data_IF_951808261954
#
_entry.id   IF_951808261954
#
_cell.length_a   1.000
_cell.length_b   1.000
_cell.length_c   1.000
_cell.angle_alpha   90.00
_cell.angle_beta   90.00
_cell.angle_gamma   90.00
#
_symmetry.space_group_name_H-M   'P 1'
#
loop_
_entity.id
_entity.type
_entity.pdbx_description
1 polymer ?
#
# COMPACT_ATOMS: atom_id res chain seq x y z
N UNK A 1 -8.12 -28.08 -53.52
CA UNK A 1 -6.98 -28.05 -52.87
C UNK A 1 -6.68 -28.35 -51.25
N UNK A 2 -6.71 -29.76 -51.47
CA UNK A 2 -6.78 -30.54 -49.90
C UNK A 2 -5.71 -30.44 -49.43
N UNK A 3 -5.48 -30.68 -47.96
CA UNK A 3 -4.31 -31.20 -47.10
C UNK A 3 -5.08 -31.18 -45.85
N UNK A 4 -5.99 -32.14 -45.37
CA UNK A 4 -4.98 -33.40 -44.77
C UNK A 4 -4.36 -33.17 -43.48
N UNK A 5 -4.86 -33.49 -41.83
CA UNK A 5 -4.48 -34.48 -40.87
C UNK A 5 -3.74 -32.90 -40.05
N UNK A 6 -3.94 -33.28 -38.49
CA UNK A 6 -3.94 -33.95 -38.00
C UNK A 6 -4.36 -34.20 -36.54
N UNK A 7 -4.86 -34.91 -35.99
CA UNK A 7 -5.49 -34.89 -34.55
C UNK A 7 -4.68 -35.50 -33.73
N UNK A 8 -3.88 -34.66 -33.04
CA UNK A 8 -2.96 -34.80 -31.71
C UNK A 8 -3.77 -35.32 -30.73
N UNK A 9 -4.59 -36.59 -30.53
CA UNK A 9 -5.07 -37.41 -29.06
C UNK A 9 -3.65 -37.53 -27.79
N UNK A 10 -3.43 -36.83 -27.23
CA UNK A 10 -2.80 -36.89 -26.18
C UNK A 10 -3.76 -37.68 -25.67
N UNK A 11 -2.93 -39.42 -25.08
CA UNK A 11 -3.62 -40.29 -24.76
C UNK A 11 -2.72 -40.03 -23.63
N UNK A 12 -3.24 -39.59 -22.76
CA UNK A 12 -2.73 -40.20 -21.18
C UNK A 12 -2.42 -41.65 -20.64
N UNK A 13 -1.51 -42.22 -20.71
CA UNK A 13 -1.18 -43.08 -20.56
C UNK A 13 -1.18 -43.04 -18.49
N UNK A 14 -2.30 -44.06 -18.53
CA UNK A 14 -2.51 -43.95 -16.74
C UNK A 14 -1.52 -45.56 -16.37
N UNK A 15 -0.64 -45.27 -16.42
CA UNK A 15 0.07 -46.97 -15.92
C UNK A 15 -0.56 -47.44 -14.37
N UNK A 16 -1.47 -47.48 -14.33
CA UNK A 16 -1.81 -48.67 -12.92
C UNK A 16 -0.17 -50.21 -12.88
N UNK A 17 0.62 -49.51 -11.92
CA UNK A 17 1.81 -50.36 -11.33
C UNK A 17 0.29 -51.00 -10.23
N UNK A 18 0.30 -52.08 -10.58
CA UNK A 18 0.19 -53.33 -9.42
C UNK A 18 1.29 -53.72 -8.84
N UNK A 19 2.26 -53.29 -7.86
CA UNK A 19 3.08 -53.74 -6.80
C UNK A 19 2.19 -54.04 -5.90
N UNK A 20 2.02 -55.39 -5.35
CA UNK A 20 1.17 -56.18 -4.21
C UNK A 20 2.72 -56.38 -3.61
N UNK A 21 2.83 -55.43 -2.43
CA UNK A 21 3.75 -55.01 -1.72
C UNK A 21 2.97 -55.68 -0.03
N UNK A 22 3.53 -56.22 0.22
CA UNK A 22 3.27 -57.22 1.76
C UNK A 22 3.02 -56.37 2.81
N UNK A 23 1.83 -56.40 3.36
CA UNK A 23 0.58 -55.73 4.31
C UNK A 23 1.68 -55.60 5.45
N UNK A 24 2.09 -54.50 6.13
CA UNK A 24 2.02 -54.58 7.45
C UNK A 24 0.89 -53.49 8.07
N UNK A 25 -0.13 -54.64 9.05
CA UNK A 25 -1.50 -53.98 9.55
C UNK A 25 -1.47 -52.67 10.86
N UNK A 26 -0.09 -52.26 10.93
CA UNK A 26 -0.49 -51.05 12.06
C UNK A 26 -0.04 -49.71 11.56
N UNK A 27 0.05 -49.23 10.27
CA UNK A 27 -0.46 -48.21 10.72
C UNK A 27 -1.27 -47.74 9.17
N UNK A 28 -2.06 -47.64 9.15
CA UNK A 28 -4.03 -46.98 8.98
C UNK A 28 -3.71 -45.81 9.22
N UNK A 29 -3.02 -44.60 9.08
CA UNK A 29 -3.32 -43.32 9.23
C UNK A 29 -3.91 -42.52 8.18
N UNK A 30 -5.39 -42.79 7.99
CA UNK A 30 -5.90 -42.84 7.13
C UNK A 30 -5.73 -40.90 6.57
N UNK A 31 -4.97 -41.27 5.95
CA UNK A 31 -4.29 -39.85 5.06
C UNK A 31 -5.57 -39.42 3.63
N UNK A 32 -6.65 -38.71 4.03
CA UNK A 32 -7.64 -38.52 3.14
C UNK A 32 -7.30 -37.30 2.77
N UNK A 33 -7.00 -37.55 1.31
CA UNK A 33 -6.52 -36.48 0.47
C UNK A 33 -7.72 -35.80 0.24
N UNK A 34 -8.11 -34.77 1.42
CA UNK A 34 -9.06 -34.34 0.83
C UNK A 34 -9.07 -33.44 -0.38
N UNK A 35 -10.01 -34.12 -1.44
CA UNK A 35 -10.12 -33.31 -2.65
C UNK A 35 -9.96 -31.55 -2.44
N UNK A 36 -9.03 -30.84 -2.67
CA UNK A 36 -8.74 -29.57 -2.50
C UNK A 36 -9.77 -28.75 -3.61
N UNK A 37 -10.66 -27.60 -3.01
CA UNK A 37 -11.64 -27.06 -3.79
C UNK A 37 -10.10 -26.35 -5.20
N UNK A 38 -11.14 -26.13 -6.34
CA UNK A 38 -10.25 -25.56 -7.62
C UNK A 38 -9.88 -24.21 -6.80
N UNK A 39 -10.65 -23.58 -5.94
CA UNK A 39 -9.92 -22.37 -5.19
C UNK A 39 -8.77 -22.42 -4.71
N UNK A 40 -8.45 -23.95 -3.69
CA UNK A 40 -7.77 -24.00 -3.05
C UNK A 40 -6.32 -24.63 -3.85
N UNK A 41 -6.92 -25.28 -4.76
CA UNK A 41 -5.49 -25.58 -5.55
C UNK A 41 -4.71 -24.35 -6.22
N UNK A 42 -5.76 -23.08 -7.06
CA UNK A 42 -5.40 -22.10 -7.21
C UNK A 42 -4.53 -21.33 -6.11
N UNK A 43 -4.85 -21.39 -5.15
CA UNK A 43 -4.20 -20.55 -3.84
C UNK A 43 -3.05 -21.24 -3.51
N UNK A 44 -2.71 -22.27 -3.38
CA UNK A 44 -1.43 -23.04 -3.21
C UNK A 44 -0.57 -22.97 -4.30
N UNK A 45 -1.48 -23.05 -5.69
CA UNK A 45 -0.13 -22.58 -6.95
C UNK A 45 0.26 -21.03 -6.55
N UNK A 46 -0.67 -19.94 -6.43
CA UNK A 46 0.12 -18.96 -6.25
C UNK A 46 0.64 -18.61 -5.61
N UNK A 47 0.35 -18.91 -3.85
CA UNK A 47 1.78 -19.00 -2.80
C UNK A 47 2.71 -20.03 -3.15
N UNK A 48 2.60 -21.29 -4.14
CA UNK A 48 4.03 -21.66 -4.55
C UNK A 48 4.75 -20.81 -5.10
N UNK A 49 4.07 -20.27 -6.45
CA UNK A 49 5.13 -19.68 -7.24
C UNK A 49 5.03 -18.26 -6.77
N UNK A 50 4.49 -17.31 -5.71
CA UNK A 50 5.02 -16.48 -4.95
C UNK A 50 6.30 -16.41 -3.93
N UNK A 51 6.46 -17.47 -3.57
CA UNK A 51 7.67 -17.81 -2.70
C UNK A 51 9.07 -17.75 -3.49
N UNK A 52 9.07 -17.97 -4.63
CA UNK A 52 10.07 -18.25 -5.33
C UNK A 52 10.39 -16.62 -6.37
N UNK A 53 10.95 -15.74 -6.27
CA UNK A 53 11.27 -14.86 -6.93
C UNK A 53 11.55 -15.24 -8.62
N UNK A 54 12.39 -16.05 -8.54
CA UNK A 54 12.69 -16.39 -9.96
C UNK A 54 11.68 -16.83 -10.87
N UNK A 55 11.07 -18.16 -10.02
CA UNK A 55 9.88 -19.15 -10.62
C UNK A 55 8.73 -18.02 -10.86
N UNK A 56 8.14 -16.89 -10.48
CA UNK A 56 7.68 -15.56 -10.15
C UNK A 56 7.72 -15.04 -11.36
N UNK A 57 9.41 -14.78 -11.88
CA UNK A 57 9.87 -13.72 -12.82
C UNK A 57 9.01 -14.53 -14.04
N UNK A 58 9.74 -15.91 -14.42
CA UNK A 58 9.21 -17.03 -15.20
C UNK A 58 8.07 -17.18 -15.80
N UNK A 59 7.20 -17.34 -14.75
CA UNK A 59 5.32 -17.35 -14.59
C UNK A 59 4.69 -16.07 -15.58
N UNK A 60 5.58 -15.16 -14.89
CA UNK A 60 5.05 -13.66 -15.62
C UNK A 60 5.75 -13.56 -16.79
N UNK A 61 6.91 -13.94 -16.86
CA UNK A 61 7.26 -13.65 -18.78
C UNK A 61 6.24 -14.89 -19.87
N UNK A 62 6.40 -15.65 -19.39
CA UNK A 62 5.29 -17.03 -20.20
C UNK A 62 4.08 -16.43 -20.07
N UNK A 63 3.28 -15.52 -19.14
CA UNK A 63 2.39 -15.20 -19.32
C UNK A 63 2.15 -13.93 -20.33
N UNK A 64 3.15 -12.91 -20.30
CA UNK A 64 2.91 -11.68 -21.19
C UNK A 64 3.41 -12.69 -22.21
N UNK A 65 4.07 -13.08 -22.74
CA UNK A 65 4.27 -13.96 -23.88
C UNK A 65 2.81 -15.08 -24.85
N UNK A 66 2.33 -15.16 -23.97
CA UNK A 66 0.99 -16.29 -23.91
C UNK A 66 0.01 -14.68 -24.53
N UNK A 67 0.08 -13.59 -23.64
CA UNK A 67 -1.07 -12.31 -24.26
C UNK A 67 -0.56 -11.79 -25.51
N UNK A 68 0.65 -11.60 -25.58
CA UNK A 68 1.38 -11.33 -26.74
C UNK A 68 0.90 -12.22 -28.06
N UNK A 69 0.78 -13.26 -27.80
CA UNK A 69 0.70 -14.11 -29.00
C UNK A 69 -0.93 -14.02 -29.32
N UNK A 70 -1.64 -14.26 -28.25
CA UNK A 70 -3.31 -14.18 -28.53
C UNK A 70 -3.11 -12.63 -29.21
N UNK A 71 -2.76 -11.32 -28.61
CA UNK A 71 -3.01 -10.46 -29.28
C UNK A 71 -2.66 -10.73 -30.82
N UNK A 72 -1.50 -11.34 -31.17
CA UNK A 72 -1.33 -10.96 -32.79
C UNK A 72 -2.35 -12.22 -33.42
N UNK A 73 -2.48 -13.19 -32.76
CA UNK A 73 -3.69 -14.18 -33.26
C UNK A 73 -5.01 -13.30 -33.29
N UNK A 74 -5.13 -12.01 -33.20
CA UNK A 74 -6.77 -11.76 -32.90
C UNK A 74 -8.04 -11.85 -31.85
N UNK A 75 -6.96 -12.94 -30.90
CA UNK A 75 -7.80 -13.90 -30.25
C UNK A 75 -8.54 -13.29 -28.70
N UNK A 76 -7.91 -11.91 -28.55
CA UNK A 76 -8.65 -11.16 -27.75
C UNK A 76 -9.99 -10.97 -27.57
N UNK A 77 -10.38 -11.81 -26.83
CA UNK A 77 -11.85 -11.63 -26.29
C UNK A 77 -12.68 -10.43 -25.91
N UNK A 78 -11.52 -9.77 -26.14
CA UNK A 78 -12.52 -7.93 -25.98
C UNK A 78 -11.82 -7.39 -26.74
N UNK A 79 -12.67 -6.48 -28.01
CA UNK A 79 -11.72 -5.33 -28.92
C UNK A 79 -11.33 -4.06 -27.86
N UNK A 80 -10.10 -3.96 -28.60
CA UNK A 80 -9.31 -3.07 -27.82
C UNK A 80 -10.32 -1.48 -28.00
N UNK A 81 -10.74 -1.16 -26.75
CA UNK A 81 -11.76 0.14 -25.98
C UNK A 81 -11.81 1.01 -26.74
N UNK A 82 -10.78 1.43 -27.94
CA UNK A 82 -10.57 2.66 -28.94
C UNK A 82 -11.57 2.24 -30.19
N UNK A 83 -12.00 0.83 -30.15
CA UNK A 83 -12.38 0.36 -31.64
C UNK A 83 -13.83 0.44 -31.17
N UNK A 84 -14.52 0.14 -30.01
CA UNK A 84 -15.82 0.37 -29.47
C UNK A 84 -16.28 1.96 -29.56
N UNK A 85 -17.62 1.85 -29.80
CA UNK A 85 -18.29 3.02 -30.39
C UNK A 85 -18.55 3.99 -29.22
N UNK A 86 -18.62 4.87 -29.18
CA UNK A 86 -18.50 6.03 -28.10
C UNK A 86 -19.35 5.68 -26.89
N UNK A 87 -21.06 5.33 -27.55
CA UNK A 87 -21.94 4.74 -26.45
C UNK A 87 -21.22 3.79 -26.25
N UNK A 88 -20.74 2.66 -26.32
CA UNK A 88 -20.14 1.11 -25.87
C UNK A 88 -19.22 1.42 -24.71
N UNK A 89 -18.07 2.54 -25.29
CA UNK A 89 -17.15 2.87 -24.12
C UNK A 89 -17.70 3.75 -23.22
N UNK A 90 -18.66 4.65 -23.28
CA UNK A 90 -19.68 5.32 -21.99
C UNK A 90 -20.33 4.49 -21.47
N UNK A 91 -20.76 3.30 -21.32
CA UNK A 91 -21.17 2.40 -21.21
C UNK A 91 -20.29 1.38 -19.98
N UNK A 92 -19.22 1.08 -20.63
CA UNK A 92 -18.43 0.55 -20.03
C UNK A 92 -17.85 0.98 -18.67
N UNK A 93 -17.58 2.86 -19.35
CA UNK A 93 -17.10 3.25 -18.07
C UNK A 93 -18.05 3.71 -16.84
N UNK A 94 -19.48 3.66 -17.18
CA UNK A 94 -20.72 3.72 -16.16
C UNK A 94 -20.08 2.46 -15.36
N UNK A 95 -20.45 1.62 -16.31
CA UNK A 95 -20.85 0.15 -15.28
C UNK A 95 -19.12 -0.14 -14.54
N UNK A 96 -18.53 0.39 -14.74
CA UNK A 96 -16.88 0.68 -14.15
C UNK A 96 -17.03 1.19 -13.42
N UNK A 97 -17.67 2.46 -12.79
CA UNK A 97 -18.35 4.15 -11.90
C UNK A 97 -19.00 2.74 -10.98
N UNK A 98 -20.17 1.97 -11.12
CA UNK A 98 -20.68 1.33 -10.54
C UNK A 98 -20.60 0.24 -9.47
N UNK A 99 -19.37 -0.31 -10.29
CA UNK A 99 -18.68 -1.39 -9.65
C UNK A 99 -18.04 -0.84 -8.74
N UNK A 100 -17.39 0.19 -8.57
CA UNK A 100 -16.26 1.19 -7.90
C UNK A 100 -17.32 1.11 -6.70
N UNK A 101 -18.28 2.34 -7.10
CA UNK A 101 -19.15 2.47 -5.81
C UNK A 101 -19.72 1.35 -5.41
N UNK A 102 -19.98 0.16 -5.43
CA UNK A 102 -20.72 -1.01 -4.91
C UNK A 102 -19.39 -1.75 -4.35
N UNK A 103 -18.45 -1.54 -4.97
CA UNK A 103 -17.00 -2.18 -3.82
C UNK A 103 -16.99 -1.29 -2.71
N UNK A 104 -16.84 -0.45 -2.93
CA UNK A 104 -16.74 0.91 -1.79
C UNK A 104 -17.92 0.99 -0.49
N UNK A 105 -18.79 0.32 -0.84
CA UNK A 105 -20.16 0.24 -0.12
C UNK A 105 -19.87 -1.12 0.60
N UNK A 106 -19.40 -2.56 -0.21
CA UNK A 106 -19.41 -3.64 0.39
C UNK A 106 -18.29 -3.30 1.13
N UNK A 107 -16.88 -2.64 0.79
CA UNK A 107 -16.02 -2.48 1.86
C UNK A 107 -15.95 -1.97 3.01
N UNK A 108 -16.85 -0.65 3.21
CA UNK A 108 -17.81 0.24 3.94
C UNK A 108 -18.57 -0.64 5.10
N UNK A 109 -19.41 -1.47 4.49
CA UNK A 109 -20.35 -2.39 5.32
C UNK A 109 -19.89 -3.74 5.35
N UNK A 110 -19.31 -3.79 5.01
CA UNK A 110 -17.73 -5.47 5.75
C UNK A 110 -18.29 -5.10 7.02
N UNK A 111 -18.88 -6.27 7.56
CA UNK A 111 -18.97 -5.54 9.15
C UNK A 111 -17.50 -5.91 9.83
N UNK A 112 -17.11 -4.87 10.55
CA UNK A 112 -15.80 -5.04 11.03
C UNK A 112 -16.01 -6.27 12.38
N UNK A 113 -15.77 -7.60 11.55
CA UNK A 113 -15.96 -8.58 12.47
C UNK A 113 -14.60 -8.69 13.40
N UNK A 114 -14.40 -8.10 14.06
CA UNK A 114 -13.67 -8.59 15.35
C UNK A 114 -12.53 -8.70 15.11
N UNK A 115 -11.77 -7.07 14.83
CA UNK A 115 -10.49 -6.95 16.17
C UNK A 115 -11.08 -6.94 17.25
N UNK A 116 -10.95 -8.26 17.80
CA UNK A 116 -11.11 -8.53 19.36
C UNK A 116 -11.06 -7.14 20.10
N UNK A 117 -12.14 -6.66 21.04
CA UNK A 117 -12.16 -6.19 22.01
C UNK A 117 -10.74 -6.12 22.91
N UNK A 118 -9.72 -5.48 21.94
CA UNK A 118 -9.08 -4.84 23.06
C UNK A 118 -9.73 -4.30 23.60
N UNK A 119 -10.14 -4.15 25.41
CA UNK A 119 -10.27 -3.08 25.75
C UNK A 119 -9.16 -2.34 26.00
N UNK A 120 -9.51 -1.27 25.10
CA UNK A 120 -8.26 0.00 25.31
C UNK A 120 -8.40 0.53 26.53
N UNK A 121 -7.75 0.62 27.46
CA UNK A 121 -7.53 1.35 28.37
C UNK A 121 -7.86 2.30 28.60
N UNK A 122 -8.84 3.27 29.26
CA UNK A 122 -9.47 4.78 29.03
C UNK A 122 -8.49 5.03 29.55
N UNK A 123 -7.41 5.17 30.09
CA UNK A 123 -6.67 5.96 30.82
C UNK A 123 -6.04 6.77 29.68
N UNK A 124 -5.47 6.17 28.37
CA UNK A 124 -5.10 7.01 27.51
C UNK A 124 -5.48 8.17 26.55
N UNK A 125 -7.01 8.24 26.83
CA UNK A 125 -7.69 8.91 26.07
C UNK A 125 -8.25 10.10 26.72
N UNK A 126 -7.82 10.75 28.64
CA UNK A 126 -7.64 11.12 29.70
C UNK A 126 -6.88 12.54 28.99
N UNK A 127 -5.72 12.26 28.42
CA UNK A 127 -4.45 13.34 28.67
C UNK A 127 -4.81 14.19 27.20
N UNK A 128 -5.84 14.33 26.00
CA UNK A 128 -6.12 14.59 25.45
C UNK A 128 -7.61 15.49 25.60
N UNK A 129 -7.45 16.47 25.64
CA UNK A 129 -8.72 17.31 26.98
C UNK A 129 -9.35 17.99 25.03
N UNK A 130 -10.61 17.63 24.85
CA UNK A 130 -11.52 18.09 23.44
C UNK A 130 -11.00 19.51 24.19
N UNK A 131 -10.59 20.86 23.50
CA UNK A 131 -10.88 21.97 23.57
C UNK A 131 -12.63 22.41 23.32
N UNK A 132 -13.06 22.45 23.99
CA UNK A 132 -14.54 23.14 24.33
C UNK A 132 -14.63 24.20 23.31
N UNK A 133 -15.64 24.21 21.99
CA UNK A 133 -16.14 24.95 21.14
C UNK A 133 -16.99 26.57 22.22
N UNK A 134 -16.56 26.78 22.90
CA UNK A 134 -17.22 27.53 23.57
C UNK A 134 -18.07 28.78 22.07
N UNK A 135 -19.51 28.40 22.74
CA UNK A 135 -20.71 29.30 22.47
C UNK A 135 -20.55 30.45 21.88
N UNK A 136 -21.85 30.75 21.31
CA UNK A 136 -22.38 31.82 20.65
C UNK A 136 -21.88 33.07 20.03
N UNK A 137 -22.40 33.29 18.87
CA UNK A 137 -22.96 34.36 18.25
C UNK A 137 -24.56 33.84 17.24
N UNK A 138 -25.72 34.33 17.73
CA UNK A 138 -26.84 34.22 17.55
C UNK A 138 -26.84 35.48 16.61
N UNK A 139 -27.65 35.71 15.39
CA UNK A 139 -27.91 36.71 14.84
C UNK A 139 -28.45 36.12 12.90
N UNK A 140 -29.84 36.23 12.90
CA UNK A 140 -30.55 36.95 11.77
C UNK A 140 -30.49 36.26 10.17
N UNK A 141 -32.38 36.04 9.60
CA UNK A 141 -32.94 36.29 9.32
C UNK A 141 -33.00 36.14 7.53
N UNK A 142 -34.07 35.14 7.79
CA UNK A 142 -34.23 34.92 6.40
C UNK A 142 -34.59 35.55 4.56
N UNK A 143 -33.55 34.79 3.84
CA UNK A 143 -34.80 34.77 2.49
C UNK A 143 -34.44 33.70 1.86
N UNK A 144 -35.46 32.69 1.21
CA UNK A 144 -35.16 32.23 -0.21
C UNK A 144 -34.29 32.60 -1.03
N UNK A 145 -33.45 30.98 -1.73
CA UNK A 145 -32.90 31.38 -3.04
C UNK A 145 -31.92 30.53 -2.95
N UNK A 146 -32.14 28.99 -4.06
CA UNK A 146 -31.22 28.93 -5.17
C UNK A 146 -29.93 27.44 -4.95
N UNK A 147 -30.66 26.70 -4.78
CA UNK A 147 -29.36 25.81 -4.73
C UNK A 147 -28.23 25.92 -6.08
N UNK A 148 -27.35 26.81 -6.11
CA UNK A 148 -25.88 26.75 -6.66
C UNK A 148 -25.17 26.62 -5.80
N UNK A 149 -24.37 24.99 -6.29
CA UNK A 149 -23.09 24.36 -6.40
C UNK A 149 -21.84 25.23 -6.58
N UNK A 150 -21.31 26.33 -5.29
CA UNK A 150 -20.24 26.85 -5.08
C UNK A 150 -19.15 25.94 -4.75
N UNK A 151 -18.12 25.84 -5.55
CA UNK A 151 -16.99 24.60 -5.75
C UNK A 151 -16.33 25.91 -5.40
N UNK A 152 -16.00 26.57 -3.97
CA UNK A 152 -15.07 27.57 -3.47
C UNK A 152 -14.02 26.73 -2.78
N UNK A 153 -12.96 26.41 -4.13
CA UNK A 153 -11.81 25.80 -3.64
C UNK A 153 -10.56 27.25 -3.85
N UNK A 154 -11.07 28.13 -3.24
CA UNK A 154 -10.11 29.52 -2.53
C UNK A 154 -9.18 28.73 -1.72
N UNK A 155 -7.80 29.20 -2.37
CA UNK A 155 -6.37 28.99 -1.63
C UNK A 155 -6.38 29.61 -0.43
N UNK A 156 -6.67 29.49 0.60
CA UNK A 156 -6.57 29.08 1.79
C UNK A 156 -4.71 28.81 2.82
N UNK A 157 -4.13 29.91 2.16
CA UNK A 157 -2.47 29.30 2.33
C UNK A 157 -2.48 29.05 3.91
N UNK A 158 -2.71 27.97 4.24
CA UNK A 158 -1.99 27.75 6.32
C UNK A 158 -0.88 28.62 6.37
N UNK A 159 -0.81 29.51 7.11
CA UNK A 159 0.22 29.80 7.69
C UNK A 159 0.98 28.85 8.32
N UNK A 160 2.64 28.73 7.78
CA UNK A 160 3.27 27.56 8.56
C UNK A 160 3.49 27.51 9.92
N UNK A 161 2.47 27.00 10.53
CA UNK A 161 2.56 26.08 11.85
C UNK A 161 3.97 25.48 11.77
N UNK A 162 5.36 25.97 11.94
CA UNK A 162 6.29 25.72 12.58
C UNK A 162 5.96 24.09 13.46
N UNK A 163 5.45 23.00 13.11
CA UNK A 163 5.32 21.46 13.82
C UNK A 163 6.41 20.98 14.13
N UNK A 164 7.28 21.99 15.13
CA UNK A 164 8.12 21.56 15.79
C UNK A 164 7.93 19.81 16.65
N UNK A 165 8.42 18.85 15.63
CA UNK A 165 8.48 17.50 15.76
C UNK A 165 9.27 17.27 16.76
N UNK A 166 8.89 17.97 18.26
CA UNK A 166 10.13 17.30 19.67
C UNK A 166 10.56 15.15 19.67
N UNK A 167 11.80 15.24 18.86
CA UNK A 167 12.21 14.09 18.96
C UNK A 167 12.72 13.41 20.08
N UNK A 168 11.24 12.41 20.55
CA UNK A 168 11.41 12.04 22.15
C UNK A 168 12.68 10.81 22.04
N UNK A 169 13.56 11.11 21.54
CA UNK A 169 14.61 9.92 21.32
C UNK A 169 15.95 10.78 21.20
N UNK A 170 16.19 11.55 22.36
CA UNK A 170 16.65 11.48 23.41
C UNK A 170 16.74 11.27 24.67
N UNK A 171 17.11 10.55 25.30
CA UNK A 171 17.72 9.55 26.58
C UNK A 171 18.76 11.25 27.40
N UNK A 172 18.15 11.38 28.74
CA UNK A 172 18.82 12.03 29.07
C UNK A 172 20.45 11.53 29.09
N UNK A 173 21.76 12.45 28.98
CA UNK A 173 22.85 12.43 29.64
C UNK A 173 22.52 12.78 30.84
N UNK A 174 22.72 11.92 31.69
CA UNK A 174 22.92 12.13 33.19
C UNK A 174 24.72 12.72 33.13
N UNK A 175 24.49 13.52 34.05
CA UNK A 175 25.81 13.72 34.60
C UNK A 175 26.69 12.87 35.54
N UNK A 176 28.00 13.00 35.09
CA UNK A 176 29.33 12.26 35.22
C UNK A 176 29.06 12.00 37.43
N UNK A 177 28.98 11.39 37.93
CA UNK A 177 29.72 10.49 38.93
C UNK A 177 30.39 9.40 39.36
N UNK A 178 31.99 10.00 38.98
CA UNK A 178 32.73 8.58 38.94
C UNK A 178 32.78 7.51 40.05
N UNK A 179 32.34 6.20 40.01
CA UNK A 179 32.44 5.39 41.03
C UNK A 179 33.33 4.01 40.25
N UNK A 180 34.67 4.24 40.52
CA UNK A 180 35.51 2.59 39.93
C UNK A 180 35.28 1.94 40.79
N UNK A 181 35.08 0.39 41.06
CA UNK A 181 35.41 -0.59 42.09
C UNK A 181 34.73 -2.59 41.30
N UNK A 182 35.59 -3.08 40.60
CA UNK A 182 35.17 -4.49 40.79
C UNK A 182 34.52 -4.97 39.74
N UNK A 183 35.24 -5.84 38.42
CA UNK A 183 34.91 -6.43 37.93
C UNK A 183 33.92 -7.92 37.90
N UNK A 184 32.53 -7.87 38.01
CA UNK A 184 31.94 -9.08 38.17
C UNK A 184 31.25 -9.76 36.69
N UNK A 185 31.81 -10.34 36.03
CA UNK A 185 31.50 -10.97 35.02
C UNK A 185 29.78 -11.96 35.10
N UNK A 186 28.81 -10.63 34.46
CA UNK A 186 27.59 -11.49 34.73
C UNK A 186 27.04 -11.57 32.97
N UNK A 187 26.95 -12.99 32.38
CA UNK A 187 26.46 -12.87 31.74
C UNK A 187 25.60 -12.02 31.27
N UNK A 188 25.12 -10.89 30.21
CA UNK A 188 24.14 -10.49 29.63
C UNK A 188 23.14 -11.55 28.79
N UNK A 189 22.68 -12.18 28.92
CA UNK A 189 21.94 -13.42 27.94
C UNK A 189 20.69 -12.04 28.02
N UNK A 190 20.80 -11.58 26.78
CA UNK A 190 19.95 -11.34 25.96
C UNK A 190 18.32 -12.09 26.47
N UNK A 191 18.00 -11.11 27.45
CA UNK A 191 16.58 -11.55 27.94
C UNK A 191 15.43 -11.66 26.35
N UNK A 192 15.55 -12.63 25.94
CA UNK A 192 14.45 -12.87 24.55
C UNK A 192 13.15 -13.25 25.53
N UNK A 193 12.31 -12.67 25.58
CA UNK A 193 11.19 -12.81 26.16
C UNK A 193 11.23 -14.65 26.01
N UNK A 194 11.18 -15.40 26.87
CA UNK A 194 10.61 -16.81 27.13
C UNK A 194 9.47 -17.10 26.83
N UNK A 195 8.92 -17.32 25.16
CA UNK A 195 7.48 -17.27 25.05
C UNK A 195 7.84 -18.54 25.25
N UNK A 196 8.35 -19.75 25.85
CA UNK A 196 7.72 -21.07 26.43
C UNK A 196 7.43 -21.92 26.80
N UNK A 197 5.85 -20.48 27.80
CA UNK A 197 4.68 -21.14 28.01
C UNK A 197 4.23 -20.49 27.95
N UNK A 198 3.90 -19.72 26.55
CA UNK A 198 2.51 -19.28 26.32
C UNK A 198 1.81 -20.52 25.06
N UNK A 199 0.13 -20.62 25.33
CA UNK A 199 -0.13 -21.27 24.43
C UNK A 199 -0.52 -20.93 23.10
N UNK A 200 -0.51 -22.01 22.44
CA UNK A 200 0.25 -21.34 20.66
C UNK A 200 -0.86 -20.68 20.06
N UNK A 201 -1.91 -20.61 20.44
CA UNK A 201 -2.94 -19.45 19.62
C UNK A 201 -2.71 -17.96 20.42
N UNK A 202 -1.69 -18.13 21.33
CA UNK A 202 -1.35 -16.53 21.89
C UNK A 202 -0.02 -16.17 21.15
N UNK A 203 0.76 -17.25 21.07
CA UNK A 203 2.05 -17.20 20.21
C UNK A 203 1.60 -16.96 18.43
N UNK A 204 0.89 -17.03 18.05
CA UNK A 204 0.35 -17.29 16.72
C UNK A 204 -0.34 -15.66 16.54
N UNK A 205 -0.23 -14.99 17.35
CA UNK A 205 -1.13 -13.81 17.76
C UNK A 205 -0.14 -12.94 17.74
N UNK A 206 1.14 -13.04 18.85
CA UNK A 206 2.04 -12.21 18.86
C UNK A 206 2.73 -11.91 17.50
N UNK A 207 2.74 -13.22 16.49
CA UNK A 207 3.86 -13.56 15.33
C UNK A 207 2.95 -12.83 14.44
N UNK A 208 1.51 -12.83 14.39
CA UNK A 208 1.23 -11.67 13.43
C UNK A 208 0.64 -10.61 13.63
N UNK A 209 0.53 -10.40 14.94
CA UNK A 209 1.39 -8.54 15.45
C UNK A 209 2.16 -8.16 15.53
N UNK A 210 3.66 -9.15 15.24
CA UNK A 210 4.73 -8.76 14.90
C UNK A 210 5.12 -8.31 13.16
N UNK A 211 4.44 -8.97 12.64
CA UNK A 211 4.38 -9.02 11.13
C UNK A 211 3.79 -7.70 10.83
N UNK A 212 2.83 -7.60 11.49
CA UNK A 212 2.11 -6.51 10.98
C UNK A 212 2.82 -5.14 11.16
N UNK A 213 3.54 -4.79 12.86
CA UNK A 213 4.11 -4.06 13.12
C UNK A 213 5.43 -3.35 11.96
N UNK A 214 6.42 -4.79 11.67
CA UNK A 214 7.23 -4.61 11.11
C UNK A 214 6.28 -4.32 9.24
N UNK A 215 5.54 -4.74 8.69
CA UNK A 215 4.80 -4.54 7.64
C UNK A 215 4.46 -2.88 7.55
N UNK A 216 4.00 -2.13 8.69
CA UNK A 216 3.68 -0.81 8.59
C UNK A 216 4.70 -0.14 9.00
N UNK A 217 6.02 -0.36 9.80
CA UNK A 217 7.00 -0.04 9.83
C UNK A 217 7.72 0.44 8.71
N UNK A 218 8.18 -0.48 7.46
CA UNK A 218 8.49 -0.59 6.19
C UNK A 218 7.50 0.78 5.17
N UNK A 219 6.45 0.23 5.41
CA UNK A 219 5.95 1.29 4.33
C UNK A 219 5.62 2.53 5.02
N UNK A 220 5.82 2.68 6.54
CA UNK A 220 6.57 4.68 7.03
C UNK A 220 7.50 4.91 6.36
N UNK A 221 8.70 4.20 6.70
CA UNK A 221 10.08 4.36 5.82
C UNK A 221 9.48 5.04 4.24
N UNK A 222 8.86 4.08 3.53
CA UNK A 222 8.83 4.07 2.07
C UNK A 222 7.97 5.65 2.09
N UNK A 223 7.16 6.04 2.98
CA UNK A 223 6.42 7.25 2.55
C UNK A 223 7.36 8.24 2.95
N UNK A 224 8.11 8.11 3.90
CA UNK A 224 9.21 9.15 4.81
C UNK A 224 10.30 9.39 3.37
N UNK A 225 10.73 8.36 2.82
CA UNK A 225 11.51 8.43 1.68
C UNK A 225 10.85 9.40 0.52
N UNK A 226 9.65 8.96 0.17
CA UNK A 226 8.99 9.90 -0.80
C UNK A 226 8.50 11.44 -0.44
N UNK A 227 8.35 11.82 0.83
CA UNK A 227 8.57 12.87 1.53
C UNK A 227 9.89 13.67 1.01
N UNK A 228 11.05 13.05 1.33
CA UNK A 228 12.43 13.79 1.38
C UNK A 228 12.09 14.11 -0.18
N UNK A 229 11.98 13.07 -0.94
CA UNK A 229 12.40 13.25 -2.27
C UNK A 229 11.74 14.81 -2.84
N UNK A 230 9.85 14.57 -2.71
CA UNK A 230 8.82 15.85 -2.93
C UNK A 230 9.89 17.05 -2.46
N UNK A 231 10.24 17.08 -0.92
CA UNK A 231 10.88 18.08 -0.54
C UNK A 231 12.17 18.63 -1.44
N UNK A 232 12.96 17.98 -1.59
CA UNK A 232 13.99 18.14 -2.85
C UNK A 232 13.25 18.89 -4.22
N UNK A 233 12.67 18.03 -4.87
CA UNK A 233 12.22 18.49 -5.85
C UNK A 233 11.76 19.82 -5.60
N UNK A 234 10.47 20.03 -4.43
CA UNK A 234 10.32 21.52 -4.04
C UNK A 234 11.39 22.41 -3.73
N UNK A 235 12.26 22.50 -2.97
CA UNK A 235 13.54 23.20 -2.91
C UNK A 235 14.64 23.01 -4.44
N UNK A 236 14.19 22.41 -5.00
CA UNK A 236 15.26 22.58 -6.33
C UNK A 236 14.02 23.86 -7.73
N UNK A 237 12.51 23.72 -7.56
CA UNK A 237 11.71 24.25 -8.54
C UNK A 237 11.70 25.97 -7.57
N UNK A 238 11.85 25.93 -6.49
CA UNK A 238 12.42 26.96 -6.04
C UNK A 238 13.41 28.11 -6.43
N UNK A 239 14.58 27.23 -6.03
CA UNK A 239 15.82 27.77 -6.23
C UNK A 239 15.96 28.48 -7.95
N UNK A 240 15.19 27.21 -9.30
CA UNK A 240 15.18 27.84 -10.29
C UNK A 240 14.30 29.25 -10.43
N UNK A 241 12.95 29.18 -9.64
CA UNK A 241 12.30 30.28 -9.58
C UNK A 241 12.91 31.37 -9.18
N UNK A 242 13.78 31.55 -8.51
CA UNK A 242 14.86 32.65 -8.12
C UNK A 242 15.73 33.30 -8.69
N UNK A 243 16.45 32.09 -9.46
CA UNK A 243 17.25 32.10 -10.37
C UNK A 243 16.66 32.87 -11.53
N UNK A 244 15.36 32.52 -12.39
CA UNK A 244 14.93 33.04 -13.02
C UNK A 244 14.12 34.75 -13.05
N UNK A 245 14.11 34.79 -11.64
CA UNK A 245 13.14 36.27 -11.51
C UNK A 245 14.50 36.90 -11.27
N UNK A 246 15.42 36.87 -10.67
CA UNK A 246 16.84 37.33 -10.45
C UNK A 246 17.73 37.93 -12.24
N UNK A 247 17.58 36.80 -12.90
CA UNK A 247 17.86 37.14 -13.97
C UNK A 247 16.82 38.15 -14.87
N UNK A 248 15.63 37.96 -14.55
CA UNK A 248 14.88 39.12 -14.91
C UNK A 248 14.90 40.24 -14.39
N UNK A 249 15.09 40.47 -13.08
CA UNK A 249 15.26 42.01 -12.40
C UNK A 249 16.42 42.65 -12.98
N UNK A 250 17.43 41.76 -13.12
CA UNK A 250 18.90 42.51 -13.66
C UNK A 250 18.42 42.79 -15.01
N UNK A 251 17.39 42.03 -15.88
CA UNK A 251 17.44 42.92 -17.19
C UNK A 251 16.95 44.13 -17.14
N UNK A 252 15.67 43.70 -16.66
CA UNK A 252 14.61 44.94 -16.14
C UNK A 252 15.42 46.39 -15.80
N UNK A 253 16.51 45.96 -15.14
CA UNK A 253 17.11 47.20 -14.43
C UNK A 253 18.45 47.90 -15.58
N UNK A 254 18.66 46.89 -16.04
CA UNK A 254 19.55 47.47 -17.53
C UNK A 254 18.83 48.00 -18.66
N UNK A 255 17.26 47.81 -18.98
CA UNK A 255 16.59 48.35 -20.05
C UNK A 255 16.39 49.94 -19.55
N UNK A 256 16.23 50.62 -18.32
CA UNK A 256 15.90 51.54 -17.91
C UNK A 256 17.15 52.60 -18.03
N UNK A 257 18.28 51.90 -17.98
CA UNK A 257 19.49 53.09 -18.02
C UNK A 257 19.70 53.44 -19.42
N UNK A 258 19.49 52.75 -20.19
CA UNK A 258 19.82 53.17 -21.57
C UNK A 258 18.21 54.27 -22.75
N UNK A 259 17.66 54.41 -21.40
CA UNK A 259 16.70 55.20 -22.23
C UNK A 259 16.82 56.39 -22.27
N UNK A 260 17.52 57.01 -20.15
CA UNK A 260 17.94 57.91 -20.15
C UNK A 260 19.16 58.88 -20.45
N UNK A 261 20.18 58.13 -21.11
CA UNK A 261 21.17 58.72 -22.07
C UNK A 261 21.24 59.17 -23.16
N UNK A 262 20.00 58.77 -24.53
CA UNK A 262 20.03 58.77 -25.92
C UNK A 262 19.59 60.17 -26.17
N UNK A 263 19.50 61.13 -25.12
CA UNK A 263 18.98 62.71 -25.98
C UNK A 263 19.92 63.67 -25.00
N UNK A 264 20.83 64.26 -25.98
CA UNK A 264 21.75 64.87 -25.98
C UNK A 264 22.52 65.39 -27.28
#
# INVERSE_FOLDING_TARGET
MPKSTDSVLLSCDRETGNGVSERNPANYHCCVKMRLSNNEKSARHRAKVNADPVARARYLAKRRESYQRRKREGKTKHPPVAELSKARQDALRQKWRLYQRSRRSKIRNLPQQSCSQVEMNSEWLQDFAPYSPSSEVDSGSARQGSPVSSCSWMKQEPETVVIQWDNTNTLPAATETQQDNTPSSDDSTAISPTLEGLPSSVMLTITKLHCLVESKQERIADLERQVHDLQEDRRFLRSQIESLTNALSLHVCRGNLDEITGKG
#
